data_IF_130340123781
#
_entry.id   IF_130340123781
#
_cell.length_a   1.000
_cell.length_b   1.000
_cell.length_c   1.000
_cell.angle_alpha   90.00
_cell.angle_beta   90.00
_cell.angle_gamma   90.00
#
_symmetry.space_group_name_H-M   'P 1'
#
loop_
_entity.id
_entity.type
_entity.pdbx_description
1 polymer ?
#
# COMPACT_ATOMS: atom_id res chain seq x y z
N UNK A 1 3.77 -8.91 -6.65
CA UNK A 1 3.83 -8.15 -5.62
C UNK A 1 5.24 -9.20 -5.20
N UNK A 2 6.12 -7.96 -4.42
CA UNK A 2 6.83 -8.88 -4.40
C UNK A 2 6.79 -9.78 -2.50
N UNK A 3 7.63 -10.90 -2.42
CA UNK A 3 7.19 -11.26 -1.10
C UNK A 3 7.09 -10.49 0.09
N UNK A 4 8.33 -9.80 0.30
CA UNK A 4 8.37 -8.99 1.63
C UNK A 4 6.99 -8.23 2.23
N UNK A 5 6.69 -7.64 1.00
CA UNK A 5 5.59 -6.57 0.65
C UNK A 5 4.21 -7.53 1.42
N UNK A 6 4.29 -8.64 0.77
CA UNK A 6 2.90 -9.67 1.04
C UNK A 6 3.40 -10.31 2.54
N UNK A 7 4.30 -10.70 2.97
CA UNK A 7 4.47 -11.19 4.09
C UNK A 7 4.19 -10.17 5.35
N UNK A 8 4.54 -8.95 5.18
CA UNK A 8 4.08 -7.57 5.50
C UNK A 8 2.58 -6.84 5.59
N UNK A 9 1.73 -7.63 4.79
CA UNK A 9 0.96 -7.49 5.02
C UNK A 9 0.07 -8.18 5.88
N UNK A 10 0.29 -9.33 5.29
CA UNK A 10 -0.42 -10.62 5.81
C UNK A 10 0.17 -10.51 7.66
N UNK A 11 1.17 -9.97 7.85
CA UNK A 11 1.39 -10.06 9.10
C UNK A 11 0.72 -8.68 10.43
N UNK A 12 -0.18 -7.74 9.22
CA UNK A 12 -0.62 -6.56 9.91
C UNK A 12 -2.08 -6.78 9.36
N UNK A 13 -2.43 -8.20 8.87
CA UNK A 13 -3.98 -7.93 8.21
C UNK A 13 -4.61 -6.51 7.72
N UNK A 14 -3.34 -6.52 6.14
CA UNK A 14 -3.83 -5.35 5.69
C UNK A 14 -4.15 -6.10 4.31
N UNK A 15 -4.37 -7.18 4.30
CA UNK A 15 -4.23 -7.90 2.13
C UNK A 15 -5.96 -7.79 1.81
N UNK A 16 -6.37 -7.24 2.84
CA UNK A 16 -7.76 -6.97 2.68
C UNK A 16 -8.12 -5.58 1.99
N UNK A 17 -7.51 -4.61 2.80
CA UNK A 17 -7.69 -3.16 2.39
C UNK A 17 -7.00 -3.10 1.34
N UNK A 18 -5.47 -3.62 1.06
CA UNK A 18 -4.89 -3.24 -0.40
C UNK A 18 -5.47 -4.32 -1.32
N UNK A 19 -6.33 -5.05 -1.12
CA UNK A 19 -7.41 -5.70 -2.19
C UNK A 19 -8.13 -4.73 -2.91
N UNK A 20 -8.88 -4.02 -1.59
CA UNK A 20 -9.98 -3.22 -1.96
C UNK A 20 -9.27 -1.71 -2.24
N UNK A 21 -8.14 -1.95 -2.47
CA UNK A 21 -7.97 -0.48 -3.57
C UNK A 21 -7.63 -0.30 -5.21
N UNK A 22 -8.08 0.29 -5.73
CA UNK A 22 -7.95 0.26 -7.28
C UNK A 22 -6.80 -0.44 -7.72
N UNK A 23 -6.79 -1.19 -8.92
CA UNK A 23 -5.70 -1.80 -9.72
C UNK A 23 -4.25 -0.50 -9.67
N UNK A 24 -4.42 0.38 -10.20
CA UNK A 24 -3.61 1.30 -10.33
C UNK A 24 -3.02 1.76 -9.04
N UNK A 25 -3.57 2.05 -7.94
CA UNK A 25 -2.76 2.27 -6.64
C UNK A 25 -1.99 1.23 -5.96
N UNK A 26 -2.65 -0.31 -6.23
CA UNK A 26 -1.75 -1.37 -5.95
C UNK A 26 -0.54 -1.50 -6.75
N UNK A 27 -1.14 -1.55 -7.94
CA UNK A 27 0.66 -1.01 -8.85
C UNK A 27 1.61 -0.25 -8.53
N UNK A 28 1.17 0.76 -7.79
CA UNK A 28 1.90 2.30 -7.72
C UNK A 28 2.62 1.83 -6.71
N UNK A 29 1.79 1.46 -5.40
CA UNK A 29 2.72 0.87 -4.00
C UNK A 29 3.29 -0.04 -4.54
N UNK A 30 3.60 -0.90 -5.11
CA UNK A 30 4.24 -1.97 -5.15
C UNK A 30 5.74 -1.62 -6.73
N UNK A 31 5.71 -0.99 -7.41
CA UNK A 31 6.32 -0.29 -8.38
C UNK A 31 7.32 1.04 -7.71
N UNK A 32 6.59 1.87 -6.66
CA UNK A 32 7.38 2.74 -6.05
C UNK A 32 8.30 2.33 -4.75
N UNK A 33 7.75 1.07 -3.96
CA UNK A 33 8.43 0.25 -3.19
C UNK A 33 9.60 -0.20 -3.85
N UNK A 34 9.26 -1.10 -4.99
CA UNK A 34 10.16 -1.92 -6.21
C UNK A 34 12.05 -0.99 -6.59
N UNK A 35 11.21 0.48 -7.06
CA UNK A 35 11.69 1.29 -7.78
C UNK A 35 12.96 1.81 -6.79
N UNK A 36 13.01 1.63 -5.47
CA UNK A 36 14.02 1.92 -4.18
C UNK A 36 15.17 1.32 -4.58
N UNK A 37 16.20 1.76 -4.98
CA UNK A 37 18.03 0.66 -4.96
C UNK A 37 18.34 0.50 -3.91
N UNK A 38 18.06 1.27 -2.37
CA UNK A 38 18.38 0.66 -1.31
C UNK A 38 17.53 -0.25 -0.30
N UNK A 39 17.85 -1.30 0.72
CA UNK A 39 16.43 -1.94 1.22
C UNK A 39 16.04 -1.11 1.88
N UNK A 40 16.98 -0.22 2.96
CA UNK A 40 16.24 0.92 4.17
C UNK A 40 15.49 1.85 3.60
N UNK A 41 15.43 1.89 2.03
CA UNK A 41 14.24 2.93 1.14
C UNK A 41 13.10 1.80 1.05
N UNK A 42 13.32 0.87 0.92
CA UNK A 42 12.24 -0.13 0.52
C UNK A 42 11.34 -0.03 1.36
N UNK A 43 12.00 -0.51 2.93
CA UNK A 43 10.92 -1.10 4.28
C UNK A 43 10.60 0.23 4.52
N UNK A 44 11.65 2.02 4.37
CA UNK A 44 10.61 3.13 4.46
C UNK A 44 9.23 2.82 3.73
N UNK A 45 9.43 2.86 2.66
CA UNK A 45 8.27 3.38 2.03
C UNK A 45 7.20 2.24 2.11
N UNK A 46 8.03 0.48 1.97
CA UNK A 46 6.62 -0.40 2.61
C UNK A 46 5.95 0.19 4.15
N UNK A 47 6.51 0.44 5.19
CA UNK A 47 6.07 1.09 6.32
C UNK A 47 4.71 2.15 5.97
N UNK A 48 5.36 3.20 5.32
CA UNK A 48 4.32 4.17 4.78
C UNK A 48 2.94 3.74 4.10
N UNK A 49 3.17 2.59 3.17
CA UNK A 49 2.04 1.94 2.31
C UNK A 49 1.67 1.69 3.44
N UNK A 50 1.90 0.73 4.49
CA UNK A 50 1.67 -0.07 5.55
C UNK A 50 0.31 0.83 6.53
N UNK A 51 0.93 1.81 6.81
CA UNK A 51 0.48 3.17 7.54
C UNK A 51 -0.66 4.10 7.15
N UNK A 52 -0.57 4.12 5.41
CA UNK A 52 -1.97 4.29 4.72
C UNK A 52 -2.68 3.60 4.68
N UNK A 53 -2.57 2.02 4.66
CA UNK A 53 -3.97 1.15 4.32
C UNK A 53 -4.15 0.86 5.44
N UNK A 54 -3.55 1.09 6.78
CA UNK A 54 -4.61 1.06 7.99
C UNK A 54 -5.19 2.07 8.59
N UNK A 55 -5.07 3.44 8.14
CA UNK A 55 -5.32 4.63 8.04
C UNK A 55 -6.70 4.81 7.25
N UNK A 56 -6.73 3.95 5.79
CA UNK A 56 -7.64 4.00 4.91
C UNK A 56 -8.73 4.94 4.22
N UNK A 57 -7.78 6.39 4.38
CA UNK A 57 -8.34 7.44 4.11
C UNK A 57 -6.95 8.38 3.60
N UNK A 58 -5.33 7.89 2.68
CA UNK A 58 -4.32 8.09 2.23
C UNK A 58 -4.32 6.98 1.75
N UNK A 59 -3.39 7.63 0.34
CA UNK A 59 -3.04 6.92 -0.77
C UNK A 59 -1.42 7.83 -1.05
N UNK A 60 -0.70 7.76 -1.17
CA UNK A 60 0.75 8.07 -1.31
C UNK A 60 0.96 9.44 -0.17
N UNK A 61 0.36 10.30 0.41
CA UNK A 61 0.23 11.09 1.11
C UNK A 61 -0.71 12.25 0.34
N UNK A 62 -1.64 11.60 -0.25
CA UNK A 62 -2.94 11.85 -0.74
C UNK A 62 -4.16 11.85 0.19
N UNK A 63 -5.39 12.51 0.06
CA UNK A 63 -6.28 12.18 0.59
C UNK A 63 -6.69 11.44 -0.26
N UNK A 64 -7.57 10.25 0.45
CA UNK A 64 -8.36 8.99 -0.37
C UNK A 64 -9.58 8.61 0.23
N UNK A 65 -10.98 8.80 -0.35
CA UNK A 65 -11.98 9.09 -0.02
C UNK A 65 -12.75 7.79 -0.27
N UNK A 66 -11.64 6.73 -0.77
CA UNK A 66 -12.23 5.12 -1.12
C UNK A 66 -13.01 5.31 -2.79
N UNK A 67 -13.80 4.14 -3.02
CA UNK A 67 -14.72 4.01 -4.36
C UNK A 67 -15.55 4.98 -3.52
N UNK A 68 -16.67 5.95 -4.25
CA UNK A 68 -17.42 6.56 -4.10
C UNK A 68 -18.64 5.08 -3.79
N UNK A 69 -18.88 4.54 -2.74
CA UNK A 69 -20.17 3.88 -3.11
C UNK A 69 -21.31 4.52 -3.79
N UNK A 70 -21.81 4.44 -4.57
CA UNK A 70 -23.00 4.55 -5.16
C UNK A 70 -24.03 4.50 -4.34
N UNK A 71 -25.04 5.19 -3.91
CA UNK A 71 -26.19 4.59 -3.18
C UNK A 71 -27.53 3.97 -4.34
#
# INVERSE_FOLDING_TARGET
MPAFVREALEAKGLMATYEARPPYQRNDYLGWIARAKLPATQQKRLAQMLDELARGDVYMKMAWSGPRKSK
#
